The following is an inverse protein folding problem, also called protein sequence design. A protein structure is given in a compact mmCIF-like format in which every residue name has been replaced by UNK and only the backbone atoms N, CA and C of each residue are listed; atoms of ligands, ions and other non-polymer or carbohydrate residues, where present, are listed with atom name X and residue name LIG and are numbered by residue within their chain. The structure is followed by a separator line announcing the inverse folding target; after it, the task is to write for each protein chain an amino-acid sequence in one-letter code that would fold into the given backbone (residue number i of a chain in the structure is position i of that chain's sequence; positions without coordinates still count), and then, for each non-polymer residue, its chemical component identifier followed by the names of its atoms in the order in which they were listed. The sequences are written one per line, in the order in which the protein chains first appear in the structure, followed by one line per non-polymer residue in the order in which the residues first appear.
data_IF_551707198613
#
_entry.id   IF_551707198613
#
_cell.length_a   1.000
_cell.length_b   1.000
_cell.length_c   1.000
_cell.angle_alpha   90.00
_cell.angle_beta   90.00
_cell.angle_gamma   90.00
#
_symmetry.space_group_name_H-M   'P 1'
#
loop_
_entity.id
_entity.type
_entity.pdbx_description
1 polymer ?
#
# COMPACT_ATOMS: atom_id res chain seq x y z
N UNK A 1 62.45 2.64 2.04
CA UNK A 1 61.53 2.54 1.77
C UNK A 1 60.43 1.24 2.55
N UNK A 2 59.57 2.05 3.03
CA UNK A 2 58.94 0.75 4.00
C UNK A 2 57.62 1.24 3.90
N UNK A 3 56.52 0.43 3.26
CA UNK A 3 54.98 1.29 3.12
C UNK A 3 54.22 1.49 4.37
N UNK A 4 53.75 2.69 4.33
CA UNK A 4 52.50 2.99 4.77
C UNK A 4 51.34 2.25 3.81
N UNK A 5 50.45 1.19 4.70
CA UNK A 5 49.72 0.44 4.21
C UNK A 5 48.64 1.12 4.61
N UNK A 6 47.76 1.91 3.80
CA UNK A 6 46.71 2.43 3.60
C UNK A 6 45.89 1.38 3.74
N UNK A 7 45.22 1.23 4.92
CA UNK A 7 44.14 -0.05 4.64
C UNK A 7 42.77 1.25 4.86
N UNK A 8 42.53 0.86 3.11
CA UNK A 8 41.42 2.10 2.52
C UNK A 8 40.28 1.32 3.38
N UNK A 9 39.89 1.48 4.45
CA UNK A 9 38.59 1.65 5.55
C UNK A 9 37.15 2.03 4.34
N UNK A 10 37.15 1.80 3.28
CA UNK A 10 35.88 1.56 2.75
C UNK A 10 34.35 1.39 3.24
N UNK A 11 34.41 2.71 4.11
CA UNK A 11 32.76 2.10 4.79
C UNK A 11 31.34 2.73 3.87
N UNK A 12 31.05 1.22 3.06
CA UNK A 12 29.88 1.40 2.30
C UNK A 12 29.07 1.66 3.10
N UNK A 13 28.77 3.36 2.35
CA UNK A 13 26.78 3.52 3.21
C UNK A 13 26.07 2.62 2.15
N UNK A 14 25.92 1.66 2.93
CA UNK A 14 24.41 0.55 2.62
C UNK A 14 23.43 1.76 2.94
N UNK A 15 22.99 2.39 2.28
CA UNK A 15 21.30 3.17 2.44
C UNK A 15 20.53 2.04 1.96
N UNK A 16 19.98 1.42 3.11
CA UNK A 16 18.68 0.15 2.81
C UNK A 16 17.72 0.97 2.58
N UNK A 17 17.25 0.69 1.39
CA UNK A 17 15.74 0.72 1.18
C UNK A 17 14.97 0.27 1.74
N UNK A 18 15.12 0.71 2.92
CA UNK A 18 14.40 -0.53 3.79
C UNK A 18 12.94 -0.20 3.49
N UNK A 19 12.06 -1.40 2.96
CA UNK A 19 11.06 -1.77 2.57
C UNK A 19 9.94 -1.16 3.97
N UNK A 20 8.87 -1.19 3.83
CA UNK A 20 7.47 -0.72 5.12
C UNK A 20 6.58 -1.68 5.21
N UNK A 21 6.49 -2.65 5.22
CA UNK A 21 5.47 -3.68 5.00
C UNK A 21 4.31 -3.26 6.00
N UNK A 22 5.04 -2.72 7.19
CA UNK A 22 4.29 -2.41 8.68
C UNK A 22 3.01 -1.57 8.06
N UNK A 23 3.19 -0.59 6.88
CA UNK A 23 1.77 0.14 6.90
C UNK A 23 0.92 -0.60 6.03
N UNK A 24 1.13 -1.80 5.68
CA UNK A 24 -0.37 -2.80 5.73
C UNK A 24 -0.95 -3.03 6.97
N UNK A 25 -0.17 -3.05 7.76
CA UNK A 25 -1.15 -3.40 9.23
C UNK A 25 -1.77 -2.30 9.34
N UNK A 26 -1.62 -0.70 8.73
CA UNK A 26 -2.48 0.59 9.19
C UNK A 26 -3.90 0.31 8.64
N UNK A 27 -4.01 -0.81 7.72
CA UNK A 27 -5.23 -0.38 6.35
C UNK A 27 -6.26 -2.02 6.63
N UNK A 28 -7.59 -1.22 6.28
CA UNK A 28 -7.96 -2.69 6.80
C UNK A 28 -7.86 -3.60 5.06
N UNK A 29 -8.06 -5.09 5.03
CA UNK A 29 -7.38 -5.69 4.12
C UNK A 29 -6.19 -5.98 3.36
N UNK A 30 -5.25 -4.83 3.36
CA UNK A 30 -4.19 -4.72 2.36
C UNK A 30 -3.66 -6.04 2.39
N UNK A 31 -2.93 -6.70 3.00
CA UNK A 31 -3.05 -7.74 2.36
C UNK A 31 -3.98 -9.22 1.30
N UNK A 32 -4.96 -8.99 0.94
CA UNK A 32 -5.91 -9.56 0.60
C UNK A 32 -6.64 -8.75 -0.46
N UNK A 33 -5.89 -7.98 -1.03
CA UNK A 33 -6.28 -6.82 -1.90
C UNK A 33 -5.32 -7.66 -3.40
N UNK A 34 -6.15 -7.91 -4.29
CA UNK A 34 -5.96 -8.49 -5.93
C UNK A 34 -6.11 -7.18 -6.61
N UNK A 35 -5.55 -7.37 -7.60
CA UNK A 35 -5.46 -6.41 -8.62
C UNK A 35 -6.37 -7.04 -9.85
N UNK A 36 -6.34 -6.09 -10.80
CA UNK A 36 -7.07 -5.84 -12.13
C UNK A 36 -7.33 -7.29 -12.99
N UNK A 37 -6.03 -8.20 -12.79
CA UNK A 37 -5.65 -9.79 -13.18
C UNK A 37 -5.43 -10.51 -12.15
N UNK A 38 -6.17 -10.55 -10.97
CA UNK A 38 -6.87 -10.98 -9.35
C UNK A 38 -5.14 -11.72 -9.36
N UNK A 39 -4.10 -10.84 -9.36
CA UNK A 39 -2.50 -10.79 -9.06
C UNK A 39 -2.44 -10.45 -7.48
N UNK A 40 -1.81 -10.64 -6.59
CA UNK A 40 -1.76 -10.22 -5.30
C UNK A 40 -0.62 -8.83 -5.34
N UNK A 41 -1.07 -7.99 -5.03
CA UNK A 41 -0.14 -6.32 -5.00
C UNK A 41 0.08 -5.87 -3.64
N UNK A 42 0.94 -6.16 -3.31
CA UNK A 42 1.91 -6.00 -2.06
C UNK A 42 2.54 -4.94 -2.15
N UNK A 43 2.66 -4.34 -3.32
CA UNK A 43 2.97 -2.71 -3.25
C UNK A 43 1.70 -1.64 -3.49
N UNK A 44 0.74 -1.73 -2.88
CA UNK A 44 -0.34 -1.44 -3.20
C UNK A 44 -0.53 0.25 -2.95
N UNK A 45 0.21 0.94 -2.40
CA UNK A 45 0.89 2.28 -1.93
C UNK A 45 1.97 2.82 -3.55
N UNK A 46 1.93 2.16 -4.43
CA UNK A 46 2.81 1.90 -5.25
C UNK A 46 2.64 1.85 -6.57
N UNK A 47 3.01 2.33 -8.06
CA UNK A 47 2.59 1.93 -9.06
C UNK A 47 3.31 0.42 -9.62
N UNK A 48 4.51 0.45 -8.85
CA UNK A 48 5.33 -1.06 -9.09
C UNK A 48 4.32 -2.35 -8.24
N UNK A 49 4.25 -3.15 -8.76
CA UNK A 49 3.58 -4.56 -7.59
C UNK A 49 3.83 -4.75 -6.47
N UNK A 50 5.81 -4.52 -6.48
CA UNK A 50 6.61 -5.46 -5.38
C UNK A 50 6.81 -3.96 -4.20
N UNK A 51 6.03 -3.01 -4.58
CA UNK A 51 6.67 -1.44 -3.85
C UNK A 51 7.45 -1.08 -4.68
N UNK A 52 8.25 0.08 -3.41
CA UNK A 52 9.21 0.87 -4.11
C UNK A 52 8.93 1.81 -5.12
N UNK A 53 10.02 2.90 -5.25
CA UNK A 53 9.38 3.77 -6.18
C UNK A 53 8.42 4.44 -5.91
N UNK A 54 7.63 5.44 -7.11
CA UNK A 54 6.61 6.37 -7.44
C UNK A 54 5.33 5.62 -6.62
N UNK A 55 5.27 6.50 -5.89
CA UNK A 55 3.59 6.64 -5.02
C UNK A 55 2.80 6.36 -5.80
N UNK A 56 1.63 5.35 -5.82
CA UNK A 56 0.55 5.70 -7.12
C UNK A 56 -0.69 6.84 -5.94
N UNK A 57 -2.02 7.04 -6.70
CA UNK A 57 -2.51 8.59 -5.87
C UNK A 57 -2.92 7.53 -4.41
N UNK A 58 -3.27 6.92 -4.17
CA UNK A 58 -3.70 5.95 -2.96
C UNK A 58 -2.48 6.35 -2.08
N UNK A 59 -1.21 5.98 -2.47
CA UNK A 59 0.16 5.82 -1.71
C UNK A 59 0.37 7.22 -1.40
N UNK A 60 0.62 8.51 -2.44
CA UNK A 60 0.18 9.56 -1.91
C UNK A 60 -0.89 10.26 -0.93
N UNK A 61 -1.95 10.18 -1.01
CA UNK A 61 -2.98 10.53 -0.01
C UNK A 61 -2.44 9.57 1.17
N UNK A 62 -2.69 8.72 1.64
CA UNK A 62 -1.60 8.07 2.60
C UNK A 62 -0.70 8.66 3.19
N UNK A 63 -0.05 9.24 2.76
CA UNK A 63 1.02 10.10 2.87
C UNK A 63 0.38 11.54 3.83
N UNK A 64 -0.06 12.02 3.10
CA UNK A 64 -0.86 13.31 3.19
C UNK A 64 -2.09 13.57 4.84
N UNK A 65 -2.46 11.98 4.26
CA UNK A 65 -2.74 11.73 5.81
C UNK A 65 -2.54 11.20 6.84
N UNK A 66 -0.96 11.36 7.20
CA UNK A 66 -0.03 10.78 7.99
C UNK A 66 0.63 9.54 8.25
N UNK A 67 -0.22 8.51 7.36
CA UNK A 67 -0.15 7.22 7.35
C UNK A 67 -1.27 6.63 8.07
N UNK A 68 -2.24 7.10 8.82
CA UNK A 68 -3.34 6.57 9.31
C UNK A 68 -4.79 6.55 8.52
N UNK A 69 -5.39 5.72 8.74
CA UNK A 69 -6.66 5.43 8.48
C UNK A 69 -8.00 6.07 9.14
N UNK A 70 -7.32 7.49 8.18
CA UNK A 70 -8.78 8.73 8.91
C UNK A 70 -9.79 8.46 7.89
N UNK A 71 -10.76 9.19 8.98
CA UNK A 71 -12.23 8.88 8.17
C UNK A 71 -12.15 9.52 6.77
N UNK A 72 -11.58 11.00 6.68
CA UNK A 72 -11.52 11.64 5.64
C UNK A 72 -10.50 10.79 4.26
N UNK A 73 -9.37 10.16 4.70
CA UNK A 73 -8.64 9.37 4.24
C UNK A 73 -9.51 7.94 3.66
N UNK A 74 -10.23 7.18 4.77
CA UNK A 74 -11.25 6.20 4.29
C UNK A 74 -12.47 6.98 2.96
N UNK A 75 -12.78 7.82 3.23
CA UNK A 75 -13.79 8.71 2.46
C UNK A 75 -13.40 9.09 0.88
N UNK A 76 -11.86 8.72 0.66
CA UNK A 76 -11.47 9.87 -0.62
C UNK A 76 -11.58 8.26 -1.44
N UNK A 77 -11.74 8.99 -2.51
CA UNK A 77 -11.52 8.13 -4.00
C UNK A 77 -9.90 8.13 -4.62
N UNK A 78 -9.06 7.54 -4.14
CA UNK A 78 -7.65 8.07 -4.26
C UNK A 78 -7.95 7.68 -6.16
N UNK A 79 -8.35 6.66 -6.65
CA UNK A 79 -7.72 6.14 -7.84
C UNK A 79 -8.90 6.64 -9.18
N UNK A 80 -10.49 7.40 -9.15
CA UNK A 80 -11.14 7.79 -9.32
C UNK A 80 -12.38 6.81 -9.87
N UNK A 81 -11.91 5.61 -9.65
CA UNK A 81 -13.02 4.75 -10.09
C UNK A 81 -15.14 4.70 -9.26
N UNK A 82 -14.75 5.71 -8.43
CA UNK A 82 -16.00 5.89 -7.95
C UNK A 82 -16.22 5.53 -6.59
N UNK A 83 -15.26 4.65 -6.18
CA UNK A 83 -15.54 3.90 -4.79
C UNK A 83 -14.66 4.56 -3.65
N UNK A 84 -15.21 4.83 -2.38
CA UNK A 84 -14.07 5.07 -1.67
C UNK A 84 -13.40 4.33 -0.99
N UNK A 85 -11.97 4.55 -0.53
CA UNK A 85 -11.05 3.96 0.25
C UNK A 85 -11.67 2.94 0.82
N UNK A 86 -12.73 3.32 1.70
CA UNK A 86 -13.10 2.44 2.74
C UNK A 86 -14.18 1.49 2.02
N UNK A 87 -14.86 1.49 0.89
CA UNK A 87 -15.63 0.64 0.07
C UNK A 87 -15.20 -0.15 -0.24
N UNK A 88 -13.33 -0.20 -1.59
CA UNK A 88 -12.71 -0.90 -1.82
C UNK A 88 -12.26 -1.88 -1.07
N UNK A 89 -11.31 -1.40 0.51
CA UNK A 89 -10.73 -2.00 1.83
C UNK A 89 -11.43 -2.67 2.70
N UNK A 90 -13.01 -2.79 1.98
CA UNK A 90 -13.91 -3.28 3.10
C UNK A 90 -14.17 -2.68 4.38
N UNK A 91 -14.50 -1.58 4.88
CA UNK A 91 -14.32 -0.69 5.45
C UNK A 91 -15.84 0.44 4.84
N UNK A 92 -16.96 0.17 4.82
CA UNK A 92 -17.18 1.39 4.05
C UNK A 92 -18.07 2.68 4.91
N UNK A 93 -18.58 1.84 6.20
CA UNK A 93 -18.52 3.01 7.07
C UNK A 93 -17.59 3.34 7.62
N UNK A 94 -16.17 3.74 7.55
CA UNK A 94 -15.12 4.41 7.97
C UNK A 94 -14.90 4.13 9.88
N UNK A 95 -15.41 3.16 10.13
CA UNK A 95 -15.23 2.61 11.91
C UNK A 95 -14.09 1.81 12.21
N UNK A 96 -13.85 1.19 11.26
CA UNK A 96 -12.42 0.05 11.50
C UNK A 96 -11.20 0.50 12.03
N UNK A 97 -10.86 0.31 12.89
CA UNK A 97 -9.29 0.64 13.54
C UNK A 97 -8.15 -0.26 13.09
N UNK A 98 -7.06 0.33 13.61
CA UNK A 98 -6.05 -1.00 13.61
C UNK A 98 -5.71 -2.53 14.48
N UNK A 99 -5.93 -3.42 13.88
CA UNK A 99 -6.20 -4.26 14.41
C UNK A 99 -7.41 -5.23 14.82
N UNK A 100 -8.64 -4.59 14.19
CA UNK A 100 -9.91 -4.99 14.12
C UNK A 100 -9.82 -5.75 12.90
N UNK A 101 -11.20 -6.21 13.00
CA UNK A 101 -11.35 -7.39 11.59
C UNK A 101 -12.21 -6.21 10.91
N UNK A 102 -12.28 -6.22 9.32
CA UNK A 102 -13.04 -5.43 8.64
C UNK A 102 -14.54 -5.60 8.26
N UNK A 103 -15.35 -4.78 7.88
CA UNK A 103 -16.48 -5.30 8.24
C UNK A 103 -16.85 -6.61 6.80
N UNK A 104 -16.03 -6.19 6.04
CA UNK A 104 -16.01 -7.08 4.65
C UNK A 104 -14.84 -7.34 4.14
N UNK A 105 -14.56 -8.71 3.81
CA UNK A 105 -13.12 -9.19 3.53
C UNK A 105 -13.51 -9.76 1.58
N UNK A 106 -14.47 -9.68 1.20
CA UNK A 106 -15.12 -10.19 -0.37
C UNK A 106 -15.71 -9.13 -0.69
N UNK A 107 -15.85 -8.60 -2.40
CA UNK A 107 -15.52 -7.53 -3.09
C UNK A 107 -14.86 -6.71 -3.17
N UNK A 108 -13.82 -6.75 -2.33
CA UNK A 108 -12.92 -5.65 -2.20
C UNK A 108 -11.48 -5.60 -3.37
N UNK A 109 -11.35 -3.94 -3.58
CA UNK A 109 -10.44 -3.74 -5.01
C UNK A 109 -9.52 -3.39 -4.55
N UNK A 110 -8.98 -2.53 -5.39
CA UNK A 110 -7.08 -2.12 -5.10
C UNK A 110 -7.35 -0.74 -5.61
N UNK A 111 -7.05 0.11 -4.19
CA UNK A 111 -7.51 1.53 -4.07
C UNK A 111 -7.17 2.56 -4.81
N UNK A 112 -5.62 2.09 -5.36
CA UNK A 112 -4.40 2.95 -5.91
C UNK A 112 -4.58 2.28 -7.54
N UNK A 113 -5.32 1.86 -8.36
CA UNK A 113 -5.75 1.15 -9.70
C UNK A 113 -7.32 0.95 -10.13
N UNK A 114 -7.54 1.88 -10.65
CA UNK A 114 -8.47 2.03 -11.71
C UNK A 114 -8.82 0.15 -12.33
N UNK A 115 -9.46 -0.74 -12.21
CA UNK A 115 -9.73 -1.69 -12.78
C UNK A 115 -11.01 -2.12 -13.65
N UNK A 116 -11.28 -2.11 -14.85
CA UNK A 116 -12.36 -2.14 -14.93
C UNK A 116 -12.08 -3.66 -16.61
N UNK A 117 -12.80 -4.50 -16.46
CA UNK A 117 -14.43 -4.95 -15.10
C UNK A 117 -13.34 -5.31 -14.30
N UNK A 118 -13.76 -5.24 -12.95
CA UNK A 118 -13.96 -5.46 -11.93
C UNK A 118 -13.31 -7.31 -11.65
N UNK A 119 -12.42 -7.62 -10.85
CA UNK A 119 -12.02 -8.65 -10.79
C UNK A 119 -13.49 -9.59 -10.25
N UNK A 120 -13.60 -10.42 -11.39
CA UNK A 120 -14.87 -11.46 -10.55
C UNK A 120 -14.05 -12.29 -9.53
N UNK A 121 -15.09 -12.24 -8.43
CA UNK A 121 -14.47 -13.07 -7.07
C UNK A 121 -15.29 -14.41 -7.59
N UNK A 122 -14.47 -15.50 -7.84
CA UNK A 122 -14.81 -16.85 -7.94
C UNK A 122 -16.26 -16.89 -7.41
N UNK A 123 -17.08 -17.47 -8.04
CA UNK A 123 -18.25 -17.90 -7.53
C UNK A 123 -17.93 -19.00 -6.85
#
# INVERSE_FOLDING_TARGET
MKAFSVILLVAVLVCGLQARPQYLDLLPNSRNVVDCDGENWPGFGHYNRWGAGTNNAFGSDFAVAGRKWTEAFCNADSDGDGLSNGQELGDPECVWRVGEKPSRTEDITHPGRWCQPRPKNSE
#
